data_IF_017757964266
#
_entry.id   IF_017757964266
#
_cell.length_a   1.000
_cell.length_b   1.000
_cell.length_c   1.000
_cell.angle_alpha   90.00
_cell.angle_beta   90.00
_cell.angle_gamma   90.00
#
_symmetry.space_group_name_H-M   'P 1'
#
loop_
_entity.id
_entity.type
_entity.pdbx_description
1 polymer ?
#
# COMPACT_ATOMS: atom_id res chain seq x y z
N UNK A 1 18.92 32.20 -15.52
CA UNK A 1 18.17 30.61 -14.75
C UNK A 1 17.24 30.46 -14.53
N UNK A 2 17.11 29.15 -14.92
CA UNK A 2 15.76 28.86 -15.16
C UNK A 2 15.42 28.07 -13.79
N UNK A 3 14.42 28.59 -12.93
CA UNK A 3 14.14 28.16 -11.91
C UNK A 3 13.16 26.62 -11.89
N UNK A 4 13.37 25.74 -11.18
CA UNK A 4 13.06 24.60 -11.09
C UNK A 4 11.43 24.60 -11.67
N UNK A 5 10.44 24.14 -12.13
CA UNK A 5 9.37 24.22 -12.11
C UNK A 5 8.98 23.96 -10.54
N UNK A 6 8.50 25.10 -9.58
CA UNK A 6 7.97 24.25 -8.09
C UNK A 6 7.29 22.61 -8.12
N UNK A 7 7.64 22.25 -7.82
CA UNK A 7 7.03 20.11 -7.76
C UNK A 7 6.38 20.08 -6.34
N UNK A 8 5.46 20.71 -6.67
CA UNK A 8 3.90 20.92 -5.44
C UNK A 8 3.41 19.45 -5.35
N UNK A 9 3.85 18.90 -4.54
CA UNK A 9 2.69 17.87 -4.04
C UNK A 9 1.16 17.90 -4.18
N UNK A 10 0.83 17.44 -4.71
CA UNK A 10 -0.76 17.39 -4.66
C UNK A 10 -1.30 16.76 -3.33
N UNK A 11 -2.34 16.94 -2.52
CA UNK A 11 -2.82 15.94 -1.26
C UNK A 11 -3.41 15.34 -1.77
N UNK A 12 -4.29 15.93 -2.91
CA UNK A 12 -5.49 15.32 -3.51
C UNK A 12 -5.07 13.47 -4.43
N UNK A 13 -3.88 13.95 -4.88
CA UNK A 13 -3.07 13.23 -5.85
C UNK A 13 -2.31 12.04 -5.18
N UNK A 14 -1.38 11.99 -3.87
CA UNK A 14 -1.26 11.40 -3.38
C UNK A 14 -2.40 10.50 -2.33
N UNK A 15 -3.46 10.99 -2.16
CA UNK A 15 -4.40 10.45 -1.32
C UNK A 15 -5.41 9.25 -2.59
N UNK A 16 -5.02 9.40 -3.89
CA UNK A 16 -5.74 8.87 -5.15
C UNK A 16 -4.43 7.98 -5.27
N UNK A 17 -2.98 8.32 -5.17
CA UNK A 17 -2.24 6.83 -4.79
C UNK A 17 -2.18 5.92 -4.05
N UNK A 18 -2.64 6.50 -2.20
CA UNK A 18 -2.76 5.57 -1.27
C UNK A 18 -3.97 4.57 -1.72
N UNK A 19 -5.26 5.35 -2.45
CA UNK A 19 -6.37 4.31 -2.61
C UNK A 19 -5.78 3.16 -3.81
N UNK A 20 -5.04 3.34 -4.14
CA UNK A 20 -4.34 2.12 -5.34
C UNK A 20 -3.73 1.38 -4.69
N UNK A 21 -2.79 1.47 -3.96
CA UNK A 21 -2.34 0.72 -3.25
C UNK A 21 -2.96 -0.22 -1.98
N UNK A 22 -4.07 0.58 -1.70
CA UNK A 22 -5.13 -0.28 -0.71
C UNK A 22 -6.45 -1.53 -1.79
N UNK A 23 -6.59 -0.84 -3.06
CA UNK A 23 -6.87 -1.66 -3.68
C UNK A 23 -6.30 -2.68 -4.54
N UNK A 24 -5.28 -2.58 -4.84
CA UNK A 24 -4.42 -3.27 -5.21
C UNK A 24 -3.67 -4.41 -3.83
N UNK A 25 -4.13 -3.95 -2.91
CA UNK A 25 -3.65 -5.12 -1.62
C UNK A 25 -4.40 -5.58 -1.41
N UNK A 26 -6.03 -5.47 -1.39
CA UNK A 26 -7.03 -6.19 -1.06
C UNK A 26 -7.26 -7.32 -2.32
N UNK A 27 -7.29 -6.48 -4.10
CA UNK A 27 -6.96 -7.45 -4.88
C UNK A 27 -6.00 -9.02 -4.72
N UNK A 28 -4.51 -8.61 -4.25
CA UNK A 28 -3.41 -9.73 -3.98
C UNK A 28 -4.36 -10.44 -3.18
N UNK A 29 -4.85 -10.62 -1.68
CA UNK A 29 -5.18 -11.15 -0.53
C UNK A 29 -6.38 -11.74 -1.39
N UNK A 30 -6.95 -11.59 -2.29
CA UNK A 30 -8.24 -11.99 -2.40
C UNK A 30 -7.40 -12.91 -3.67
N UNK A 31 -6.97 -12.70 -4.13
CA UNK A 31 -6.05 -13.20 -5.29
C UNK A 31 -5.06 -14.62 -4.71
N UNK A 32 -4.18 -14.16 -3.53
CA UNK A 32 -3.70 -15.25 -2.61
C UNK A 32 -4.73 -16.22 -1.69
N UNK A 33 -5.76 -15.81 -1.32
CA UNK A 33 -7.20 -16.63 -0.48
C UNK A 33 -7.36 -17.87 -1.94
N UNK A 34 -8.03 -17.73 -2.92
CA UNK A 34 -8.32 -18.08 -3.99
C UNK A 34 -7.59 -19.46 -4.34
N UNK A 35 -6.24 -19.02 -4.62
CA UNK A 35 -4.83 -19.59 -5.38
C UNK A 35 -4.63 -20.79 -4.37
N UNK A 36 -4.67 -20.36 -2.42
CA UNK A 36 -4.57 -21.15 -1.66
C UNK A 36 -5.68 -22.46 -1.86
N UNK A 37 -6.63 -22.42 -1.91
CA UNK A 37 -8.27 -22.23 -2.24
C UNK A 37 -7.65 -23.67 -3.27
N UNK A 38 -7.50 -23.18 -4.81
CA UNK A 38 -7.60 -24.62 -5.59
C UNK A 38 -5.75 -25.44 -5.46
N UNK A 39 -5.27 -24.01 -4.81
CA UNK A 39 -3.59 -25.82 -5.03
C UNK A 39 -3.76 -26.72 -3.13
N UNK A 40 -4.33 -26.35 -2.78
CA UNK A 40 -4.51 -26.96 -1.90
C UNK A 40 -4.70 -28.76 -1.49
N UNK A 41 -3.93 -29.70 -1.96
CA UNK A 41 -3.55 -30.59 -2.67
C UNK A 41 -4.07 -31.51 -1.15
N UNK A 42 -4.59 -32.39 -1.24
CA UNK A 42 -5.13 -33.38 -0.12
C UNK A 42 -3.68 -34.47 -0.15
N UNK A 43 -3.54 -35.24 1.20
CA UNK A 43 -2.47 -36.39 1.03
C UNK A 43 -2.67 -37.02 0.40
N UNK A 44 -3.43 -37.51 -0.02
CA UNK A 44 -4.49 -38.71 -0.67
C UNK A 44 -3.91 -38.83 -2.00
N UNK A 45 -3.68 -37.66 -2.63
CA UNK A 45 -3.48 -37.21 -3.85
C UNK A 45 -1.87 -37.37 -4.27
N UNK A 46 -0.58 -37.74 -3.19
CA UNK A 46 0.43 -37.94 -3.69
C UNK A 46 0.61 -39.74 -3.50
N UNK A 47 -0.28 -40.03 -3.45
CA UNK A 47 0.10 -41.18 -3.32
C UNK A 47 0.48 -42.59 -2.14
N UNK A 48 0.42 -43.71 -2.20
CA UNK A 48 1.40 -44.35 -0.81
C UNK A 48 2.41 -44.78 -0.89
N UNK A 49 3.30 -44.18 -1.60
CA UNK A 49 4.61 -44.40 -1.81
C UNK A 49 5.74 -43.93 -0.70
N UNK A 50 6.61 -44.40 -0.36
CA UNK A 50 7.78 -44.20 1.61
C UNK A 50 8.10 -42.68 0.28
N UNK A 51 8.61 -42.56 -0.75
CA UNK A 51 8.90 -41.17 -1.16
C UNK A 51 7.53 -40.22 -0.88
N UNK A 52 6.41 -40.64 -1.11
CA UNK A 52 5.12 -39.72 -1.31
C UNK A 52 4.66 -38.66 -0.07
N UNK A 53 5.10 -39.45 0.88
CA UNK A 53 5.64 -38.37 2.48
C UNK A 53 6.39 -37.18 2.09
N UNK A 54 7.41 -37.42 1.40
CA UNK A 54 8.59 -36.34 1.07
C UNK A 54 8.06 -35.05 -0.06
N UNK A 55 7.57 -35.82 -0.99
CA UNK A 55 7.01 -34.83 -1.94
C UNK A 55 5.82 -33.80 -1.15
N UNK A 56 4.67 -34.48 -0.73
CA UNK A 56 3.84 -33.49 0.17
C UNK A 56 4.60 -33.02 0.93
N UNK A 57 5.25 -32.91 2.18
CA UNK A 57 6.17 -32.00 2.37
C UNK A 57 6.75 -30.85 1.89
N UNK A 58 7.59 -31.08 0.64
CA UNK A 58 8.15 -30.80 -0.21
C UNK A 58 7.11 -29.60 -0.71
N UNK A 59 6.03 -29.98 -1.44
CA UNK A 59 4.64 -29.36 -1.75
C UNK A 59 4.28 -28.60 -1.24
N UNK A 60 3.94 -28.50 0.06
CA UNK A 60 3.38 -28.12 1.33
C UNK A 60 4.19 -26.93 1.75
N UNK A 61 5.09 -27.14 2.17
CA UNK A 61 6.59 -26.12 2.40
C UNK A 61 6.63 -24.81 1.38
N UNK A 62 6.64 -25.78 -0.03
CA UNK A 62 6.94 -24.50 -1.01
C UNK A 62 5.70 -23.50 -1.40
N UNK A 63 4.41 -24.01 -1.21
CA UNK A 63 2.93 -23.67 -0.89
C UNK A 63 2.94 -22.12 0.00
N UNK A 64 3.67 -22.81 1.44
CA UNK A 64 3.22 -22.19 2.61
C UNK A 64 4.61 -20.84 2.41
N UNK A 65 5.48 -21.10 1.37
CA UNK A 65 6.35 -20.17 1.27
C UNK A 65 6.61 -19.31 0.93
N UNK A 66 5.70 -19.72 -0.34
CA UNK A 66 5.17 -18.60 -1.62
C UNK A 66 3.96 -17.41 -1.27
N UNK A 67 3.06 -18.44 -0.27
CA UNK A 67 1.92 -17.87 0.55
C UNK A 67 2.48 -17.01 1.30
N UNK A 68 3.29 -16.68 1.86
CA UNK A 68 4.06 -16.28 3.04
C UNK A 68 4.89 -14.53 2.57
N UNK A 69 5.38 -14.71 1.65
CA UNK A 69 5.77 -13.44 0.52
C UNK A 69 4.98 -12.87 -0.21
N UNK A 70 4.18 -13.78 -0.66
CA UNK A 70 2.97 -12.69 -1.21
C UNK A 70 2.19 -11.84 0.17
N UNK A 71 2.21 -12.52 1.19
CA UNK A 71 1.20 -11.86 2.56
C UNK A 71 2.34 -11.19 2.75
N UNK A 72 3.64 -10.92 2.80
CA UNK A 72 4.69 -10.06 2.70
C UNK A 72 4.38 -8.72 1.77
N UNK A 73 4.11 -8.70 0.77
CA UNK A 73 3.95 -7.95 -0.75
C UNK A 73 3.11 -7.20 0.00
N UNK A 74 1.87 -7.74 0.16
CA UNK A 74 0.43 -7.13 0.70
C UNK A 74 0.73 -6.06 1.94
N UNK A 75 1.56 -6.57 2.74
CA UNK A 75 1.96 -5.78 4.44
C UNK A 75 2.60 -4.58 3.85
N UNK A 76 3.57 -4.91 2.64
CA UNK A 76 4.15 -3.24 1.96
C UNK A 76 3.41 -2.29 1.55
N UNK A 77 2.60 -2.81 0.49
CA UNK A 77 1.21 -1.69 -0.11
C UNK A 77 0.46 -1.54 0.95
N UNK A 78 0.38 -1.94 2.08
CA UNK A 78 -0.62 -1.38 3.24
C UNK A 78 0.33 -0.24 3.98
N UNK A 79 1.48 -0.66 3.75
CA UNK A 79 2.32 0.42 4.80
C UNK A 79 3.06 1.83 3.94
N UNK A 80 2.80 1.51 2.58
CA UNK A 80 3.06 2.40 1.75
C UNK A 80 1.81 2.97 1.68
N UNK A 81 0.55 2.75 1.49
CA UNK A 81 -0.82 3.39 1.52
C UNK A 81 -1.22 4.16 2.70
N UNK A 82 -0.23 4.00 4.22
CA UNK A 82 -0.35 4.70 5.03
C UNK A 82 0.72 5.76 5.16
N UNK A 83 1.51 5.44 4.93
CA UNK A 83 2.74 6.61 4.10
C UNK A 83 2.13 7.64 3.69
N UNK A 84 1.58 7.06 2.33
CA UNK A 84 1.36 7.97 1.56
C UNK A 84 0.04 9.17 2.28
N UNK A 85 -1.09 8.76 2.59
CA UNK A 85 -1.62 9.38 3.20
C UNK A 85 -1.54 10.17 4.50
N UNK A 86 -0.31 10.10 5.47
CA UNK A 86 -0.02 10.96 6.52
C UNK A 86 1.08 12.33 5.49
N UNK A 87 1.54 11.61 4.11
CA UNK A 87 2.31 13.26 3.62
C UNK A 87 1.06 13.66 3.08
N UNK A 88 -0.13 13.26 2.10
CA UNK A 88 -1.04 14.25 2.01
C UNK A 88 -1.89 14.48 3.75
N UNK A 89 -2.11 14.45 4.37
CA UNK A 89 -2.14 14.54 5.18
C UNK A 89 -1.54 16.13 5.66
N UNK A 90 -0.50 15.82 6.11
CA UNK A 90 0.43 16.90 6.31
C UNK A 90 0.83 17.84 5.49
N UNK A 91 0.79 17.79 4.26
CA UNK A 91 0.97 18.94 3.14
C UNK A 91 -0.73 19.59 3.24
N UNK A 92 -1.48 18.56 3.43
CA UNK A 92 -2.60 19.72 3.42
C UNK A 92 -3.23 20.77 4.99
N UNK A 93 -2.36 20.00 5.75
CA UNK A 93 -2.38 20.50 6.93
C UNK A 93 -1.27 22.09 7.21
N UNK A 94 -0.35 21.87 6.24
CA UNK A 94 0.35 23.07 6.29
C UNK A 94 -0.04 23.84 5.16
N UNK A 95 -0.79 23.87 4.08
CA UNK A 95 -1.63 24.73 2.98
C UNK A 95 -2.56 25.27 3.93
N UNK A 96 -3.48 25.06 4.85
CA UNK A 96 -4.25 25.04 5.90
C UNK A 96 -3.38 26.33 6.65
N UNK A 97 -2.53 26.07 7.41
CA UNK A 97 -2.18 27.11 8.68
C UNK A 97 -0.92 28.05 7.60
N UNK A 98 -0.78 27.87 6.38
CA UNK A 98 -0.17 28.75 5.69
C UNK A 98 -0.96 29.83 4.75
N UNK A 99 -2.39 29.38 4.78
CA UNK A 99 -3.51 30.28 4.32
C UNK A 99 -4.11 30.96 5.46
N UNK A 100 -4.38 30.41 6.66
CA UNK A 100 -4.89 31.50 7.87
C UNK A 100 -3.87 32.27 8.26
N UNK A 101 -2.62 31.49 8.28
CA UNK A 101 -1.23 32.78 8.22
C UNK A 101 -1.59 34.28 6.96
N UNK A 102 -1.80 33.94 6.47
CA UNK A 102 -1.26 35.31 4.67
C UNK A 102 -3.01 35.98 5.38
N UNK A 103 -4.26 35.02 5.57
CA UNK A 103 -5.37 35.96 5.44
C UNK A 103 -5.01 36.80 6.63
N UNK A 104 -4.50 36.53 8.41
CA UNK A 104 -4.50 37.33 9.13
C UNK A 104 -3.74 38.74 9.33
N UNK A 105 -2.52 38.25 8.25
CA UNK A 105 -1.70 39.29 7.70
C UNK A 105 -2.14 40.65 7.11
N UNK A 106 -2.64 39.86 5.85
CA UNK A 106 -4.00 41.20 4.91
C UNK A 106 -5.22 42.14 6.13
N UNK A 107 -5.55 40.80 7.08
CA UNK A 107 -6.89 41.73 7.72
C UNK A 107 -5.67 42.54 8.84
N UNK A 108 -4.39 42.13 9.49
CA UNK A 108 -3.78 43.44 10.04
C UNK A 108 -2.85 44.21 9.31
N UNK A 109 -3.26 44.80 8.02
CA UNK A 109 -2.56 45.63 6.84
C UNK A 109 -2.96 47.01 7.54
N UNK A 110 -2.25 48.40 8.00
CA UNK A 110 -3.12 49.09 8.25
C UNK A 110 -3.26 50.20 6.76
N UNK A 111 -2.86 49.61 5.69
CA UNK A 111 -2.69 50.08 4.13
C UNK A 111 -3.47 49.93 3.37
N UNK A 112 -4.31 48.98 3.28
CA UNK A 112 -5.58 49.04 2.15
C UNK A 112 -6.00 50.30 2.65
N UNK A 113 -6.33 51.25 1.22
CA UNK A 113 -6.90 52.24 1.13
C UNK A 113 -8.32 52.03 1.16
#
# INVERSE_FOLDING_TARGET
MRVAKEVRANPTDLARLAEAFLTESKDLFGALKTARGEISLGGDVFGNADAAAKVQAAYTGAIEAAGTDVERLIAVCEEDMESLYQVAFAYQYTDQNNGQTIDNVDDNNPLTP
#
